data_IF_949899474533
#
_entry.id   IF_949899474533
#
_cell.length_a   1.000
_cell.length_b   1.000
_cell.length_c   1.000
_cell.angle_alpha   90.00
_cell.angle_beta   90.00
_cell.angle_gamma   90.00
#
_symmetry.space_group_name_H-M   'P 1'
#
loop_
_entity.id
_entity.type
_entity.pdbx_description
1 polymer ?
#
# COMPACT_ATOMS: atom_id res chain seq x y z
N UNK A 1 -21.44 -42.04 43.87
CA UNK A 1 -21.48 -41.73 44.97
C UNK A 1 -21.82 -42.92 45.79
N UNK A 2 -20.74 -43.35 46.53
CA UNK A 2 -20.98 -45.23 47.55
C UNK A 2 -20.59 -44.39 49.06
N UNK A 3 -20.78 -43.20 49.09
CA UNK A 3 -20.50 -42.19 50.44
C UNK A 3 -21.12 -42.13 51.47
N UNK A 4 -22.17 -43.30 51.85
CA UNK A 4 -22.85 -43.62 52.84
C UNK A 4 -22.75 -44.32 54.12
N UNK A 5 -21.09 -44.61 53.61
CA UNK A 5 -20.97 -46.33 54.69
C UNK A 5 -19.91 -45.91 55.65
N UNK A 6 -20.31 -46.56 57.34
CA UNK A 6 -19.35 -45.79 58.05
C UNK A 6 -18.14 -45.97 58.28
N UNK A 7 -17.81 -46.56 57.75
CA UNK A 7 -16.09 -47.82 57.87
C UNK A 7 -15.91 -47.92 56.46
N UNK A 8 -14.48 -47.80 55.63
CA UNK A 8 -13.98 -47.75 54.84
C UNK A 8 -13.08 -48.73 54.73
N UNK A 9 -12.77 -49.48 53.67
CA UNK A 9 -11.82 -50.45 53.34
C UNK A 9 -10.78 -49.85 52.92
N UNK A 10 -9.41 -50.31 53.57
CA UNK A 10 -8.12 -49.26 52.30
C UNK A 10 -8.30 -48.93 51.30
N UNK A 11 -9.20 -50.26 50.89
CA UNK A 11 -8.86 -50.94 49.06
C UNK A 11 -10.02 -49.90 48.53
N UNK A 12 -11.07 -49.63 49.10
CA UNK A 12 -12.12 -48.96 48.68
C UNK A 12 -11.94 -47.18 48.91
N UNK A 13 -11.15 -46.53 50.19
CA UNK A 13 -10.97 -45.30 49.83
C UNK A 13 -9.29 -45.34 49.14
N UNK A 14 -8.16 -45.93 48.41
CA UNK A 14 -7.78 -46.09 47.32
C UNK A 14 -8.24 -46.04 46.22
N UNK A 15 -9.48 -46.68 46.20
CA UNK A 15 -10.53 -46.81 44.84
C UNK A 15 -11.00 -45.26 44.77
N UNK A 16 -11.45 -44.76 45.54
CA UNK A 16 -12.51 -43.95 46.25
C UNK A 16 -11.17 -42.47 45.42
N UNK A 17 -9.81 -42.62 45.99
CA UNK A 17 -8.80 -42.02 45.56
C UNK A 17 -8.12 -41.95 44.24
N UNK A 18 -8.22 -42.94 43.54
CA UNK A 18 -7.94 -43.10 41.72
C UNK A 18 -8.91 -42.60 41.10
N UNK A 19 -10.33 -42.59 41.56
CA UNK A 19 -11.40 -41.93 41.02
C UNK A 19 -11.29 -40.23 40.77
N UNK A 20 -11.01 -39.75 42.41
CA UNK A 20 -10.78 -38.28 42.16
C UNK A 20 -9.87 -37.77 41.53
N UNK A 21 -8.58 -38.88 41.96
CA UNK A 21 -7.57 -38.26 41.04
C UNK A 21 -7.84 -37.97 39.04
N UNK A 22 -8.47 -39.10 39.07
CA UNK A 22 -8.97 -39.32 37.54
C UNK A 22 -9.52 -38.63 37.19
N UNK A 23 -11.00 -38.19 38.00
CA UNK A 23 -11.50 -36.65 37.76
C UNK A 23 -10.93 -35.59 37.85
N UNK A 24 -10.10 -35.27 38.62
CA UNK A 24 -9.53 -33.87 38.79
C UNK A 24 -8.58 -33.98 37.34
N UNK A 25 -7.83 -35.18 36.75
CA UNK A 25 -6.99 -35.36 36.07
C UNK A 25 -7.53 -34.81 34.24
N UNK A 26 -8.71 -35.33 34.34
CA UNK A 26 -10.22 -35.03 33.35
C UNK A 26 -10.45 -33.58 33.63
N UNK A 27 -10.86 -32.63 34.34
CA UNK A 27 -11.09 -31.42 34.53
C UNK A 27 -10.40 -30.67 34.07
N UNK A 28 -8.85 -30.83 34.65
CA UNK A 28 -7.44 -29.95 34.56
C UNK A 28 -7.08 -30.19 32.81
N UNK A 29 -7.71 -31.33 32.58
CA UNK A 29 -6.97 -31.36 30.99
C UNK A 29 -8.55 -30.68 30.28
N UNK A 30 -9.68 -30.64 30.27
CA UNK A 30 -10.64 -30.12 29.68
C UNK A 30 -10.25 -28.42 29.68
N UNK A 31 -9.77 -28.07 31.33
CA UNK A 31 -9.87 -26.53 31.99
C UNK A 31 -8.56 -26.21 30.72
N UNK A 32 -7.42 -26.80 29.94
CA UNK A 32 -6.40 -26.56 29.69
C UNK A 32 -6.76 -26.79 28.15
N UNK A 33 -7.16 -27.22 28.07
CA UNK A 33 -8.19 -27.03 26.34
C UNK A 33 -9.00 -26.21 26.17
N UNK A 34 -9.97 -25.70 26.64
CA UNK A 34 -10.77 -24.45 27.06
C UNK A 34 -10.04 -23.53 26.86
N UNK A 35 -8.87 -22.88 27.97
CA UNK A 35 -7.92 -22.41 28.27
C UNK A 35 -7.39 -21.79 27.06
N UNK A 36 -6.78 -23.01 26.21
CA UNK A 36 -6.53 -22.69 25.13
C UNK A 36 -6.72 -22.36 23.73
N UNK A 37 -7.85 -22.88 23.71
CA UNK A 37 -8.84 -22.20 23.05
C UNK A 37 -9.52 -21.28 23.14
N UNK A 38 -9.70 -20.38 24.12
CA UNK A 38 -9.81 -19.05 24.40
C UNK A 38 -8.22 -18.00 23.92
N UNK A 39 -7.40 -18.36 24.42
CA UNK A 39 -6.33 -17.87 23.84
C UNK A 39 -5.81 -17.87 23.12
N UNK A 40 -6.30 -19.02 21.69
CA UNK A 40 -6.21 -18.93 20.52
C UNK A 40 -7.01 -17.83 19.42
N UNK A 41 -8.23 -17.77 20.10
CA UNK A 41 -9.49 -16.89 19.90
C UNK A 41 -9.25 -15.46 20.21
N UNK A 42 -8.82 -15.25 20.99
CA UNK A 42 -8.33 -13.96 21.75
C UNK A 42 -6.73 -13.31 21.11
N UNK A 43 -5.60 -14.49 20.54
CA UNK A 43 -4.75 -14.19 19.50
C UNK A 43 -5.48 -13.71 18.13
N UNK A 44 -6.13 -14.51 17.33
CA UNK A 44 -7.09 -14.53 16.43
C UNK A 44 -7.60 -13.15 16.39
N UNK A 45 -8.75 -12.51 17.21
CA UNK A 45 -9.50 -11.08 17.47
C UNK A 45 -8.01 -9.96 17.67
N UNK A 46 -7.01 -10.20 18.17
CA UNK A 46 -6.15 -9.53 18.70
C UNK A 46 -5.83 -9.09 16.95
N UNK A 47 -5.37 -10.09 16.22
CA UNK A 47 -4.69 -9.39 15.18
C UNK A 47 -5.61 -8.92 13.96
N UNK A 48 -6.79 -9.40 14.16
CA UNK A 48 -7.33 -9.20 13.22
C UNK A 48 -8.38 -7.71 13.64
N UNK A 49 -7.78 -7.19 14.96
CA UNK A 49 -8.19 -5.46 15.17
C UNK A 49 -6.47 -4.82 14.87
N UNK A 50 -5.51 -5.68 15.13
CA UNK A 50 -4.39 -4.84 14.66
C UNK A 50 -4.48 -4.67 13.16
N UNK A 51 -4.88 -5.47 12.36
CA UNK A 51 -4.73 -5.82 10.55
C UNK A 51 -5.96 -4.40 10.57
N UNK A 52 -6.95 -4.44 11.43
CA UNK A 52 -8.50 -3.18 10.64
C UNK A 52 -7.57 -1.89 11.21
N UNK A 53 -6.90 -1.75 12.42
CA UNK A 53 -5.94 -0.36 12.56
C UNK A 53 -4.76 -0.26 11.84
N UNK A 54 -3.97 -0.91 10.81
CA UNK A 54 -2.77 -1.32 9.84
C UNK A 54 -1.84 -0.75 10.66
N UNK A 55 -1.81 -1.50 12.11
CA UNK A 55 -0.49 -2.01 13.43
C UNK A 55 0.25 -3.13 13.35
N UNK A 56 1.29 -3.05 12.89
CA UNK A 56 2.58 -3.87 13.22
C UNK A 56 2.79 -4.24 14.28
N UNK A 57 2.44 -5.36 14.65
CA UNK A 57 2.53 -6.06 15.85
C UNK A 57 3.75 -6.85 15.78
N UNK A 58 4.60 -6.39 16.82
CA UNK A 58 6.40 -6.49 17.59
C UNK A 58 5.90 -8.05 18.36
N UNK A 59 5.89 -8.65 18.28
CA UNK A 59 6.06 -10.01 19.50
C UNK A 59 7.58 -10.13 20.19
N UNK A 60 7.45 -9.54 21.01
CA UNK A 60 9.00 -9.31 21.68
C UNK A 60 9.45 -10.90 22.35
N UNK A 61 10.04 -11.38 21.66
CA UNK A 61 10.15 -13.41 21.80
C UNK A 61 11.61 -12.96 23.00
N UNK A 62 11.77 -12.05 22.79
CA UNK A 62 12.87 -11.52 24.13
C UNK A 62 12.24 -11.83 25.56
N UNK A 63 10.95 -11.87 25.67
CA UNK A 63 10.66 -12.18 26.88
C UNK A 63 9.72 -13.52 27.57
N UNK A 64 9.69 -14.62 26.44
CA UNK A 64 8.90 -15.65 26.36
C UNK A 64 10.12 -16.67 26.51
N UNK A 65 11.58 -16.25 25.74
CA UNK A 65 12.77 -17.05 26.10
C UNK A 65 13.19 -16.23 27.60
N UNK A 66 12.89 -17.09 28.78
CA UNK A 66 13.43 -16.66 30.06
C UNK A 66 14.95 -17.07 30.26
N UNK A 67 15.55 -15.58 29.68
CA UNK A 67 17.21 -15.76 28.95
C UNK A 67 17.88 -15.84 30.40
N UNK A 68 17.30 -15.42 31.31
CA UNK A 68 17.90 -14.85 32.96
C UNK A 68 17.85 -16.34 33.48
N UNK A 69 16.43 -17.61 33.26
CA UNK A 69 16.43 -18.66 33.81
C UNK A 69 17.53 -19.96 32.74
N UNK A 70 17.54 -19.31 31.63
CA UNK A 70 18.91 -20.16 30.78
C UNK A 70 20.03 -19.78 31.23
N UNK A 71 20.19 -19.06 31.65
CA UNK A 71 21.32 -18.39 31.83
C UNK A 71 22.21 -18.94 33.16
N UNK A 72 21.03 -18.70 34.09
CA UNK A 72 21.07 -19.19 35.47
C UNK A 72 21.30 -20.79 35.72
N UNK A 73 20.35 -21.73 34.58
CA UNK A 73 20.90 -23.32 34.35
C UNK A 73 22.43 -22.96 34.17
N UNK A 74 22.64 -22.19 33.04
CA UNK A 74 23.69 -22.72 32.27
C UNK A 74 24.89 -22.53 33.12
N UNK A 75 24.59 -21.75 34.18
CA UNK A 75 25.82 -21.20 35.10
C UNK A 75 25.62 -22.14 36.11
N UNK A 76 24.33 -22.83 36.71
CA UNK A 76 24.52 -24.02 37.45
C UNK A 76 25.31 -25.49 36.41
N UNK A 77 24.65 -25.44 35.32
CA UNK A 77 25.70 -26.41 34.70
C UNK A 77 27.22 -26.65 34.79
N UNK A 78 27.60 -25.05 34.31
CA UNK A 78 29.06 -24.69 34.56
C UNK A 78 29.96 -24.96 35.90
N UNK A 79 29.14 -24.31 36.61
CA UNK A 79 29.57 -24.38 37.88
C UNK A 79 29.45 -25.99 38.67
N UNK A 80 28.63 -26.99 38.06
CA UNK A 80 28.96 -28.52 38.16
C UNK A 80 29.51 -29.20 37.65
N UNK A 81 30.13 -28.66 36.19
CA UNK A 81 31.13 -29.11 35.48
C UNK A 81 32.34 -28.87 36.09
N UNK A 82 32.70 -27.59 36.66
CA UNK A 82 33.74 -27.60 37.94
C UNK A 82 33.62 -27.40 39.01
N UNK A 83 33.84 -29.00 39.53
CA UNK A 83 33.76 -28.93 40.90
C UNK A 83 35.19 -29.19 41.89
N UNK A 84 35.85 -27.74 41.83
CA UNK A 84 37.02 -27.52 42.62
C UNK A 84 37.41 -26.01 43.03
N UNK A 85 35.86 -25.06 42.92
CA UNK A 85 35.70 -23.76 43.79
C UNK A 85 35.01 -23.45 44.75
N UNK A 86 35.23 -22.77 45.85
CA UNK A 86 34.37 -22.61 46.76
C UNK A 86 32.93 -21.76 46.46
N UNK A 87 31.67 -22.04 46.31
CA UNK A 87 30.87 -21.25 46.31
C UNK A 87 30.67 -19.78 46.62
N UNK A 88 30.24 -18.92 45.31
CA UNK A 88 30.36 -17.72 45.83
C UNK A 88 28.86 -16.46 46.58
N UNK A 89 29.33 -16.67 47.56
CA UNK A 89 28.00 -16.00 48.61
C UNK A 89 27.03 -15.45 47.65
N UNK A 90 25.79 -15.21 47.67
CA UNK A 90 24.71 -14.48 47.57
C UNK A 90 25.17 -12.91 47.37
N UNK A 91 26.03 -12.15 47.74
CA UNK A 91 26.08 -10.74 47.91
C UNK A 91 26.45 -10.27 46.76
N UNK A 92 26.86 -10.50 45.32
CA UNK A 92 26.91 -10.15 44.92
C UNK A 92 25.79 -9.99 43.38
N UNK A 93 24.22 -9.91 44.07
CA UNK A 93 23.34 -9.44 43.05
C UNK A 93 22.95 -7.84 43.15
N UNK A 94 24.11 -7.72 42.76
CA UNK A 94 23.59 -5.97 42.14
C UNK A 94 21.84 -5.75 41.60
N UNK A 95 20.99 -5.57 42.51
CA UNK A 95 19.76 -5.11 42.59
C UNK A 95 19.88 -4.29 41.38
N UNK A 96 20.13 -4.20 39.96
CA UNK A 96 19.49 -3.36 39.29
C UNK A 96 18.34 -3.46 39.58
N UNK A 97 18.17 -1.98 39.69
CA UNK A 97 16.57 -1.18 39.75
C UNK A 97 16.01 -1.38 38.65
N UNK A 98 14.97 -2.09 38.51
CA UNK A 98 14.01 -2.20 37.50
C UNK A 98 13.39 -1.05 37.06
N UNK A 99 14.07 -0.28 35.77
CA UNK A 99 13.34 0.71 35.48
C UNK A 99 11.85 0.58 35.30
N UNK A 100 11.20 1.39 35.03
CA UNK A 100 9.56 1.12 35.14
C UNK A 100 9.50 1.17 33.56
N UNK A 101 8.92 -0.23 33.23
CA UNK A 101 8.63 -0.89 31.62
C UNK A 101 7.82 0.54 30.60
N UNK A 102 7.79 1.27 31.67
CA UNK A 102 6.87 2.52 30.61
C UNK A 102 7.79 3.40 30.40
N UNK A 103 9.20 3.30 30.69
CA UNK A 103 9.82 4.42 30.05
C UNK A 103 11.22 4.04 29.36
N UNK A 104 11.18 2.68 29.32
CA UNK A 104 12.06 2.17 27.75
C UNK A 104 10.90 2.28 26.28
N UNK A 105 9.51 1.51 26.78
CA UNK A 105 8.58 1.56 25.78
C UNK A 105 8.30 3.48 25.07
N UNK A 106 8.47 4.27 26.04
CA UNK A 106 8.28 5.84 25.56
C UNK A 106 9.46 6.37 25.00
N UNK A 107 10.59 5.84 25.47
CA UNK A 107 11.77 6.56 24.93
C UNK A 107 11.84 5.88 23.33
N UNK A 108 11.93 4.84 23.11
CA UNK A 108 11.78 4.36 21.68
C UNK A 108 11.01 4.87 21.09
N UNK A 109 9.55 4.83 21.45
CA UNK A 109 8.63 5.48 21.11
C UNK A 109 8.81 6.75 20.50
N UNK A 110 9.50 7.67 21.55
CA UNK A 110 9.89 8.93 21.35
C UNK A 110 10.94 8.95 20.64
N UNK A 111 11.80 7.87 20.10
CA UNK A 111 12.95 8.37 19.09
C UNK A 111 12.05 7.45 18.05
N UNK A 112 11.76 6.80 17.75
CA UNK A 112 11.25 7.09 16.76
C UNK A 112 10.43 7.68 16.00
N UNK A 113 9.47 8.75 16.79
CA UNK A 113 7.97 9.81 17.02
C UNK A 113 9.20 11.19 16.35
N UNK A 114 10.08 11.49 16.93
CA UNK A 114 11.44 12.31 16.51
C UNK A 114 12.13 12.01 15.28
N UNK A 115 12.32 11.08 15.00
CA UNK A 115 12.71 10.38 13.69
C UNK A 115 11.71 10.64 12.49
N UNK A 116 10.22 10.35 13.05
CA UNK A 116 9.69 10.74 11.69
C UNK A 116 9.17 12.37 11.79
N UNK A 117 9.06 13.18 12.50
CA UNK A 117 9.07 14.77 13.25
C UNK A 117 10.03 14.81 12.07
N UNK A 118 11.21 14.37 12.29
CA UNK A 118 12.37 15.00 11.51
C UNK A 118 12.47 14.65 9.72
N UNK A 119 11.99 13.64 9.67
CA UNK A 119 11.73 13.29 8.08
C UNK A 119 10.44 14.01 7.58
N UNK A 120 9.55 14.20 8.37
CA UNK A 120 8.45 15.24 7.80
C UNK A 120 8.97 16.83 7.63
N UNK A 121 9.29 16.97 9.07
CA UNK A 121 10.40 18.57 8.20
C UNK A 121 11.06 18.76 7.37
N UNK A 122 12.06 17.55 7.01
CA UNK A 122 13.05 17.91 6.06
C UNK A 122 12.10 17.77 4.90
N UNK A 123 10.95 16.62 5.20
CA UNK A 123 10.59 17.07 3.37
C UNK A 123 9.72 18.45 3.77
N UNK A 124 9.51 18.57 4.27
CA UNK A 124 8.64 20.06 4.19
C UNK A 124 9.35 21.42 3.86
N UNK A 125 10.55 20.93 4.38
CA UNK A 125 11.86 21.51 3.98
C UNK A 125 11.92 21.90 2.65
N UNK A 126 12.13 20.23 2.09
CA UNK A 126 12.18 20.30 0.48
C UNK A 126 10.93 20.88 0.16
N UNK A 127 9.57 20.61 0.64
CA UNK A 127 8.43 21.03 -0.35
C UNK A 127 8.19 23.00 -0.12
N UNK A 128 8.99 23.34 0.51
CA UNK A 128 8.68 24.78 0.86
C UNK A 128 10.13 25.05 -0.13
N UNK A 129 11.50 24.84 -0.77
CA UNK A 129 12.33 25.39 -1.37
C UNK A 129 11.84 25.03 -2.85
N UNK A 130 11.02 23.51 -3.47
CA UNK A 130 10.78 23.78 -4.52
C UNK A 130 9.60 24.31 -4.13
N UNK A 131 8.40 24.98 -3.98
CA UNK A 131 7.49 25.77 -3.64
C UNK A 131 8.04 27.51 -4.24
N UNK A 132 8.80 27.89 -4.09
CA UNK A 132 9.67 29.02 -3.74
C UNK A 132 10.66 28.79 -5.41
N UNK A 133 11.24 27.98 -6.12
CA UNK A 133 11.58 27.65 -7.02
C UNK A 133 10.71 27.62 -8.36
N UNK A 134 9.52 27.34 -8.17
CA UNK A 134 8.18 26.92 -8.76
C UNK A 134 7.70 28.59 -8.79
N UNK A 135 7.47 29.38 -7.70
CA UNK A 135 7.20 30.36 -7.23
C UNK A 135 7.94 31.47 -8.36
N UNK A 136 9.29 31.56 -8.22
CA UNK A 136 10.13 32.32 -9.19
C UNK A 136 10.38 31.91 -10.54
N UNK A 137 10.00 30.65 -10.96
CA UNK A 137 9.53 30.33 -12.62
C UNK A 137 8.95 30.59 -13.12
N UNK A 138 7.54 30.75 -12.09
CA UNK A 138 6.04 31.64 -12.53
C UNK A 138 5.96 32.92 -12.67
N UNK A 139 6.98 33.43 -11.99
CA UNK A 139 7.62 34.74 -11.80
C UNK A 139 8.22 35.49 -13.19
N UNK A 140 9.45 34.37 -13.69
CA UNK A 140 9.90 34.71 -14.50
C UNK A 140 9.39 34.72 -16.34
N UNK A 141 8.48 33.50 -16.15
CA UNK A 141 7.35 33.58 -17.20
C UNK A 141 6.44 34.59 -17.51
N UNK A 142 5.89 35.05 -16.43
CA UNK A 142 4.90 35.80 -16.00
C UNK A 142 5.85 36.88 -16.49
N UNK A 143 6.75 37.16 -16.13
CA UNK A 143 7.54 38.88 -17.16
C UNK A 143 7.84 38.75 -18.06
N UNK A 144 8.24 37.46 -18.72
CA UNK A 144 8.38 37.03 -20.50
C UNK A 144 6.84 37.42 -21.22
N UNK A 145 5.55 37.10 -20.20
CA UNK A 145 4.78 36.92 -20.96
C UNK A 145 4.20 38.57 -21.35
N UNK A 146 4.44 39.11 -20.01
CA UNK A 146 4.02 40.78 -20.36
C UNK A 146 4.79 41.30 -21.50
N UNK A 147 6.61 40.73 -21.42
CA UNK A 147 7.58 41.49 -22.61
C UNK A 147 7.19 40.85 -23.51
N UNK A 148 6.71 39.93 -24.13
CA UNK A 148 5.85 39.49 -25.60
C UNK A 148 4.65 40.34 -25.58
N UNK A 149 3.51 40.45 -24.59
CA UNK A 149 2.78 40.72 -24.97
C UNK A 149 2.54 42.54 -25.59
N UNK A 150 3.80 42.93 -25.27
CA UNK A 150 4.10 44.54 -25.44
C UNK A 150 4.93 44.42 -26.37
N UNK A 151 5.79 43.64 -27.06
CA UNK A 151 5.96 43.62 -28.34
C UNK A 151 5.09 43.39 -29.33
N UNK A 152 3.94 42.58 -29.52
CA UNK A 152 3.18 42.11 -29.78
C UNK A 152 2.36 43.27 -30.05
N UNK A 153 1.21 44.14 -28.68
CA UNK A 153 0.85 45.17 -29.15
C UNK A 153 1.67 46.72 -29.73
N UNK A 154 3.16 46.39 -29.79
CA UNK A 154 4.14 47.56 -30.50
C UNK A 154 3.64 47.23 -32.28
N UNK A 155 4.01 45.69 -32.49
CA UNK A 155 3.59 44.94 -33.57
C UNK A 155 2.57 45.07 -34.35
N UNK A 156 1.25 45.18 -33.76
CA UNK A 156 0.20 45.83 -34.05
C UNK A 156 -0.19 47.23 -34.43
N UNK A 157 0.81 47.82 -33.65
CA UNK A 157 0.59 49.77 -34.14
C UNK A 157 1.43 49.71 -35.41
N UNK A 158 2.72 49.50 -35.29
CA UNK A 158 3.30 49.08 -36.48
C UNK A 158 2.89 48.93 -37.66
N UNK A 159 1.59 47.40 -38.02
CA UNK A 159 1.13 47.40 -39.11
C UNK A 159 0.05 47.90 -38.96
N UNK A 160 -0.46 48.87 -38.13
CA UNK A 160 -1.60 49.58 -38.32
C UNK A 160 -1.21 50.81 -38.87
N UNK A 161 -0.32 51.28 -38.73
CA UNK A 161 0.88 52.29 -39.51
C UNK A 161 1.17 52.11 -40.90
N UNK A 162 1.63 50.47 -41.12
CA UNK A 162 1.83 50.47 -42.27
C UNK A 162 0.25 50.31 -43.36
N UNK A 163 -0.67 50.15 -42.55
CA UNK A 163 -1.51 49.67 -43.33
C UNK A 163 -2.76 51.08 -43.51
N UNK A 164 -2.21 52.26 -42.83
CA UNK A 164 -2.75 53.30 -43.16
C UNK A 164 -1.85 54.34 -44.34
N UNK A 165 -0.70 53.89 -44.21
CA UNK A 165 0.16 54.62 -45.15
C UNK A 165 0.00 53.82 -46.38
N UNK A 166 0.49 52.24 -46.46
CA UNK A 166 -0.47 51.76 -47.82
C UNK A 166 -1.43 52.36 -48.03
N UNK A 167 -2.70 52.60 -47.16
CA UNK A 167 -3.89 53.14 -47.99
C UNK A 167 -3.69 54.36 -48.67
N UNK A 168 -2.77 55.29 -47.88
CA UNK A 168 -3.07 56.29 -48.30
C UNK A 168 -2.32 56.57 -50.06
N UNK A 169 -1.50 55.50 -49.92
CA UNK A 169 -0.52 55.41 -51.26
C UNK A 169 -1.28 55.03 -52.32
N UNK A 170 -1.95 53.75 -51.97
CA UNK A 170 -3.52 53.11 -52.99
C UNK A 170 -4.15 54.52 -53.63
N UNK A 171 -4.38 55.41 -52.97
CA UNK A 171 -5.29 56.47 -53.91
C UNK A 171 -4.27 57.11 -55.11
N UNK A 172 -3.51 56.69 -55.10
CA UNK A 172 -2.07 57.36 -56.18
C UNK A 172 -1.91 56.89 -57.34
N UNK A 173 -2.41 55.16 -57.15
CA UNK A 173 -1.74 54.84 -58.53
C UNK A 173 -2.76 53.45 -58.84
N UNK A 174 -3.36 53.90 -59.78
CA UNK A 174 -4.65 52.82 -60.59
C UNK A 174 -3.85 52.41 -61.24
N UNK A 175 -3.70 52.93 -62.21
CA UNK A 175 -3.52 52.83 -64.21
C UNK A 175 -2.19 52.12 -63.89
N UNK A 176 -1.27 51.79 -63.56
CA UNK A 176 0.16 50.66 -64.28
C UNK A 176 0.15 49.07 -63.59
N UNK A 177 -0.89 48.38 -62.74
CA UNK A 177 -1.10 47.83 -62.09
C UNK A 177 -1.49 45.98 -62.40
N UNK A 178 -2.19 46.04 -63.48
CA UNK A 178 -2.69 44.70 -64.20
C UNK A 178 -1.90 43.75 -64.49
N UNK A 179 -0.79 43.57 -64.54
CA UNK A 179 0.20 42.34 -64.85
C UNK A 179 1.16 42.44 -63.22
N UNK A 180 1.19 43.16 -62.43
CA UNK A 180 1.62 42.83 -61.03
C UNK A 180 0.95 42.46 -60.15
N UNK A 181 -0.70 42.76 -60.11
CA UNK A 181 -1.33 41.81 -59.54
C UNK A 181 -1.45 40.03 -60.02
N UNK A 182 -1.40 39.54 -61.04
CA UNK A 182 -1.42 38.62 -61.43
C UNK A 182 -0.15 37.87 -61.01
N UNK A 183 1.06 38.95 -61.24
CA UNK A 183 2.39 37.85 -60.03
C UNK A 183 2.35 37.54 -59.22
N UNK A 184 1.38 38.65 -58.34
CA UNK A 184 1.38 38.66 -56.80
C UNK A 184 0.35 37.58 -56.48
N UNK A 185 -0.92 37.67 -57.52
CA UNK A 185 -1.80 36.32 -57.00
C UNK A 185 -1.34 35.12 -57.64
N UNK A 186 -0.52 35.16 -58.14
CA UNK A 186 0.21 33.36 -58.53
C UNK A 186 0.89 33.39 -57.36
N UNK A 187 2.13 34.05 -56.73
CA UNK A 187 2.53 34.43 -55.69
C UNK A 187 1.94 33.78 -54.36
N UNK A 188 0.86 34.50 -54.24
CA UNK A 188 -0.02 34.08 -52.93
C UNK A 188 -1.02 32.98 -52.99
N UNK A 189 -1.63 32.34 -54.15
CA UNK A 189 -1.47 30.96 -54.26
C UNK A 189 -0.41 29.77 -53.89
N UNK A 190 0.56 29.83 -54.52
CA UNK A 190 1.57 29.51 -54.73
C UNK A 190 1.51 29.35 -52.93
N UNK A 191 1.45 30.40 -52.41
CA UNK A 191 2.37 30.44 -50.55
C UNK A 191 0.94 29.85 -50.09
N UNK A 192 -0.24 29.83 -50.14
CA UNK A 192 -1.55 28.97 -50.30
C UNK A 192 -1.89 27.78 -49.93
N UNK A 193 -1.02 27.26 -51.14
CA UNK A 193 -0.43 25.48 -51.53
C UNK A 193 0.22 25.37 -50.81
N UNK A 194 1.84 25.84 -50.47
CA UNK A 194 2.83 24.99 -50.23
C UNK A 194 2.13 25.39 -48.05
N UNK A 195 1.70 26.49 -48.18
CA UNK A 195 1.13 26.17 -46.45
C UNK A 195 -0.27 25.13 -45.95
N UNK A 196 -0.84 25.31 -47.17
CA UNK A 196 -2.38 24.16 -47.25
C UNK A 196 -1.22 22.66 -47.19
N UNK A 197 0.07 22.28 -48.00
CA UNK A 197 0.72 21.43 -47.97
C UNK A 197 1.36 20.86 -46.96
N UNK A 198 2.20 22.20 -46.20
CA UNK A 198 2.90 21.83 -44.97
C UNK A 198 1.66 21.32 -43.88
N UNK A 199 0.63 21.84 -43.46
CA UNK A 199 -0.13 21.66 -42.82
C UNK A 199 -0.79 20.28 -42.81
N UNK A 200 -1.11 19.82 -44.15
CA UNK A 200 -1.03 18.64 -44.53
C UNK A 200 -0.40 17.31 -43.98
N UNK A 201 0.81 17.14 -44.35
CA UNK A 201 2.63 17.29 -43.61
C UNK A 201 2.34 17.07 -41.96
N UNK A 202 2.00 18.16 -41.46
CA UNK A 202 1.79 18.06 -40.55
C UNK A 202 0.97 17.23 -39.61
N UNK A 203 -0.58 17.31 -39.86
CA UNK A 203 -1.16 16.55 -39.85
C UNK A 203 -1.65 15.18 -39.94
N UNK A 204 -0.71 14.22 -40.95
CA UNK A 204 -0.22 13.28 -41.48
C UNK A 204 1.64 12.48 -40.72
N UNK A 205 2.03 13.59 -39.60
CA UNK A 205 3.09 13.69 -38.85
C UNK A 205 2.37 13.40 -37.76
N UNK A 206 1.82 14.04 -37.28
CA UNK A 206 0.37 14.07 -35.60
C UNK A 206 -0.40 12.63 -35.33
N UNK A 207 -0.40 12.12 -37.06
CA UNK A 207 -1.76 11.30 -37.21
C UNK A 207 -0.80 9.82 -36.77
N UNK A 208 0.73 10.11 -37.58
CA UNK A 208 1.70 9.09 -37.27
C UNK A 208 1.82 8.96 -36.15
N UNK A 209 2.56 9.48 -35.29
CA UNK A 209 2.70 9.90 -33.99
C UNK A 209 2.03 9.32 -33.15
N UNK A 210 0.26 9.72 -33.30
CA UNK A 210 -0.71 9.48 -32.36
C UNK A 210 -0.97 8.12 -32.58
N UNK A 211 -1.13 7.34 -33.92
CA UNK A 211 -1.12 5.84 -33.99
C UNK A 211 0.05 5.17 -33.25
N UNK A 212 1.37 5.74 -33.63
CA UNK A 212 2.48 5.19 -32.40
C UNK A 212 2.40 5.11 -31.52
N UNK A 213 1.62 6.33 -30.82
CA UNK A 213 1.63 5.89 -29.31
C UNK A 213 0.61 5.67 -28.67
N UNK A 214 -0.45 5.04 -29.33
CA UNK A 214 -1.52 4.26 -29.21
C UNK A 214 -0.83 2.55 -29.24
N UNK A 215 -0.02 2.12 -30.08
CA UNK A 215 0.46 1.08 -30.41
C UNK A 215 1.43 0.68 -29.03
N UNK A 216 1.95 2.33 -28.95
CA UNK A 216 2.82 1.67 -27.63
C UNK A 216 2.17 1.75 -26.25
N UNK A 217 1.18 2.28 -26.38
CA UNK A 217 0.04 2.33 -25.04
C UNK A 217 -0.48 0.48 -25.06
N UNK A 218 -1.16 -0.18 -26.30
CA UNK A 218 -1.54 -1.24 -26.45
C UNK A 218 -0.93 -2.14 -25.91
N UNK A 219 0.81 -2.18 -26.07
CA UNK A 219 1.52 -3.29 -26.03
C UNK A 219 2.58 -3.04 -24.40
N UNK A 220 2.28 -1.71 -23.78
CA UNK A 220 2.66 -1.62 -22.26
C UNK A 220 0.80 -1.61 -21.30
N UNK A 221 0.01 -2.22 -21.71
CA UNK A 221 -1.39 -2.28 -21.38
C UNK A 221 -1.26 -3.86 -21.56
N UNK A 222 -0.96 -4.52 -22.44
CA UNK A 222 -0.67 -5.99 -22.00
C UNK A 222 0.22 -7.08 -21.78
N UNK A 223 1.53 -6.17 -21.51
CA UNK A 223 2.70 -6.13 -20.49
C UNK A 223 2.28 -6.10 -19.33
N UNK A 224 1.43 -4.66 -18.67
CA UNK A 224 0.86 -4.55 -17.30
C UNK A 224 -0.10 -5.80 -16.83
N UNK A 225 -0.94 -6.24 -17.81
CA UNK A 225 -1.72 -7.32 -17.39
C UNK A 225 -1.01 -8.25 -17.15
N UNK A 226 -0.23 -8.92 -18.48
CA UNK A 226 0.78 -9.92 -18.40
C UNK A 226 1.40 -9.88 -16.88
N UNK A 227 2.22 -8.62 -16.53
CA UNK A 227 2.89 -8.31 -14.96
C UNK A 227 1.31 -8.22 -13.78
N UNK A 228 0.57 -7.99 -13.82
CA UNK A 228 -0.99 -8.11 -13.03
C UNK A 228 -0.82 -9.65 -12.56
N UNK A 229 -1.41 -10.50 -13.70
CA UNK A 229 -1.96 -11.70 -13.60
C UNK A 229 -0.79 -12.75 -13.09
N UNK A 230 1.01 -12.41 -13.24
CA UNK A 230 1.90 -13.21 -12.64
C UNK A 230 2.30 -12.69 -11.19
N UNK A 231 1.47 -11.69 -10.74
CA UNK A 231 1.42 -11.34 -9.65
C UNK A 231 1.36 -12.04 -8.13
N UNK A 232 1.94 -12.72 -7.48
CA UNK A 232 1.81 -13.51 -6.40
C UNK A 232 0.52 -13.59 -5.81
N UNK A 233 0.12 -12.30 -5.65
CA UNK A 233 -1.43 -11.77 -5.14
C UNK A 233 -2.22 -12.26 -6.28
N UNK A 234 -2.75 -11.85 -6.91
CA UNK A 234 -3.20 -11.87 -7.94
C UNK A 234 -3.32 -13.73 -8.17
N UNK A 235 -2.27 -14.36 -8.27
CA UNK A 235 -2.68 -15.79 -8.41
C UNK A 235 -2.84 -16.61 -7.11
N UNK A 236 -2.42 -16.15 -6.13
CA UNK A 236 -2.79 -16.38 -4.48
C UNK A 236 -4.53 -16.44 -4.57
N UNK A 237 -5.05 -14.97 -5.18
CA UNK A 237 -6.48 -14.73 -4.72
C UNK A 237 -7.22 -15.61 -5.78
N UNK A 238 -6.89 -15.67 -7.16
CA UNK A 238 -7.52 -16.92 -8.37
C UNK A 238 -7.21 -18.12 -7.64
N UNK A 239 -6.82 -18.82 -7.13
CA UNK A 239 -6.40 -19.98 -6.57
C UNK A 239 -7.31 -20.04 -5.69
N UNK A 240 -7.52 -19.42 -4.48
CA UNK A 240 -8.45 -19.46 -3.35
C UNK A 240 -9.79 -19.04 -3.91
N UNK A 241 -10.13 -17.93 -4.94
CA UNK A 241 -11.31 -17.84 -5.88
C UNK A 241 -12.13 -19.47 -6.47
N UNK A 242 -10.87 -19.86 -6.64
CA UNK A 242 -11.22 -21.54 -8.06
C UNK A 242 -11.31 -22.53 -6.80
N UNK A 243 -10.98 -22.47 -5.57
CA UNK A 243 -10.89 -23.48 -4.47
C UNK A 243 -12.31 -23.27 -4.25
N UNK A 244 -12.42 -22.14 -3.68
CA UNK A 244 -14.18 -21.71 -3.09
C UNK A 244 -15.33 -22.16 -4.42
N UNK A 245 -14.84 -21.73 -5.91
CA UNK A 245 -15.94 -22.29 -6.00
C UNK A 245 -16.14 -24.02 -6.49
N UNK A 246 -14.53 -24.43 -6.54
CA UNK A 246 -15.20 -26.56 -6.53
C UNK A 246 -15.67 -27.00 -5.10
N UNK A 247 -15.63 -25.70 -3.92
CA UNK A 247 -16.25 -26.30 -2.68
C UNK A 247 -17.72 -25.86 -2.64
N UNK A 248 -18.25 -24.63 -3.11
CA UNK A 248 -19.64 -24.70 -3.51
C UNK A 248 -20.26 -25.61 -4.24
N UNK A 249 -19.20 -25.78 -5.33
CA UNK A 249 -19.85 -27.01 -6.58
C UNK A 249 -20.13 -28.08 -5.59
N UNK A 250 -18.86 -28.73 -4.96
CA UNK A 250 -19.43 -30.09 -4.30
C UNK A 250 -20.77 -30.07 -2.95
N UNK A 251 -20.34 -28.51 -2.58
CA UNK A 251 -21.78 -28.39 -1.47
C UNK A 251 -22.98 -28.20 -2.20
N UNK A 252 -23.00 -27.70 -3.53
CA UNK A 252 -24.57 -28.13 -4.19
C UNK A 252 -24.77 -29.04 -4.43
N UNK A 253 -23.57 -30.40 -5.67
CA UNK A 253 -23.71 -31.60 -5.69
C UNK A 253 -24.19 -32.30 -4.40
N UNK A 254 -23.59 -32.23 -3.55
CA UNK A 254 -23.87 -32.79 -2.25
C UNK A 254 -25.30 -32.74 -1.65
N UNK A 255 -26.16 -30.84 -1.54
CA UNK A 255 -26.82 -30.53 -1.48
C UNK A 255 -27.89 -31.55 -2.45
N UNK A 256 -27.94 -31.28 -3.69
CA UNK A 256 -28.89 -31.74 -4.58
C UNK A 256 -28.80 -33.52 -4.28
N UNK A 257 -28.12 -34.40 -3.52
CA UNK A 257 -28.57 -35.42 -2.85
C UNK A 257 -29.86 -35.94 -2.04
N UNK A 258 -29.66 -34.39 -1.26
CA UNK A 258 -31.04 -34.39 -0.16
C UNK A 258 -31.93 -33.47 -0.58
N UNK A 259 -31.69 -32.64 -1.22
CA UNK A 259 -32.70 -31.99 -1.88
C UNK A 259 -32.85 -32.14 -3.25
N UNK A 260 -33.57 -33.55 -3.89
CA UNK A 260 -33.95 -34.00 -4.83
C UNK A 260 -34.98 -33.20 -5.84
N UNK A 261 -34.59 -31.94 -5.81
CA UNK A 261 -35.53 -31.00 -6.30
C UNK A 261 -36.89 -31.23 -5.47
N UNK A 262 -37.14 -30.83 -4.70
CA UNK A 262 -38.49 -29.58 -4.13
C UNK A 262 -39.18 -28.82 -5.37
N UNK A 263 -40.28 -29.34 -5.54
CA UNK A 263 -41.11 -28.99 -6.58
C UNK A 263 -41.01 -27.66 -6.86
N UNK A 264 -40.56 -27.50 -8.36
CA UNK A 264 -41.04 -25.41 -8.60
C UNK A 264 -42.60 -25.98 -9.61
N UNK A 265 -43.18 -26.37 -8.70
CA UNK A 265 -44.75 -26.60 -9.00
C UNK A 265 -45.35 -25.03 -8.12
N UNK A 266 -46.03 -24.13 -8.77
CA UNK A 266 -46.12 -23.24 -7.71
C UNK A 266 -45.63 -22.26 -7.51
N UNK A 267 -44.99 -20.77 -7.95
CA UNK A 267 -45.93 -19.45 -8.61
C UNK A 267 -45.94 -19.37 -9.84
N UNK A 268 -46.91 -19.18 -10.95
CA UNK A 268 -46.84 -18.61 -11.83
C UNK A 268 -48.42 -18.36 -12.21
N UNK A 269 -48.86 -17.37 -11.24
CA UNK A 269 -50.02 -15.88 -11.21
C UNK A 269 -49.34 -15.37 -11.24
#
# INVERSE_FOLDING_TARGET
>A
MRLLEATYTQSEVSQLLNNLKQLVTLDIENELINVSHINCLLLKQLFTQAEKWYLYLNIDISEIQNKHLLEVVKSLDTASSNANEPSPTLAEIKTHKLQPLEQIHIEKISTILKSEIEKLKAANEMFVTQNEELKEENGKLKQQREMLNRMMDDKDKEMDKVVKERMSEDKVNTDNNVTNQKEVDTVLRDFEQVLSEQLSDELDRMKKEISKAQAQLQLAEEELERKFNQTMTYMNMKKMIQKKNDQVKQLRQSLNKYEPSDNIEEEME
#
